data_IF_313189248982
#
_entry.id   IF_313189248982
#
_cell.length_a   1.000
_cell.length_b   1.000
_cell.length_c   1.000
_cell.angle_alpha   90.00
_cell.angle_beta   90.00
_cell.angle_gamma   90.00
#
_symmetry.space_group_name_H-M   'P 1'
#
loop_
_entity.id
_entity.type
_entity.pdbx_description
1 polymer ?
#
# COMPACT_ATOMS: atom_id res chain seq x y z
N UNK A 1 -12.42 -3.95 -24.29
CA UNK A 1 -11.25 -3.44 -24.85
C UNK A 1 -10.04 -2.86 -23.64
N UNK A 2 -9.12 -3.81 -23.92
CA UNK A 2 -7.99 -3.11 -22.88
C UNK A 2 -7.37 -2.35 -23.03
N UNK A 3 -7.54 -1.51 -24.02
CA UNK A 3 -7.17 0.16 -24.30
C UNK A 3 -7.98 1.30 -22.62
N UNK A 4 -9.14 1.03 -23.19
CA UNK A 4 -10.23 1.80 -22.41
C UNK A 4 -9.81 1.21 -20.95
N UNK A 5 -9.78 -0.50 -20.43
CA UNK A 5 -9.09 -0.49 -19.22
C UNK A 5 -7.99 0.10 -18.52
N UNK A 6 -6.73 0.16 -19.05
CA UNK A 6 -5.94 0.94 -18.85
C UNK A 6 -5.79 2.64 -18.40
N UNK A 7 -6.75 2.96 -19.71
CA UNK A 7 -6.83 4.85 -19.31
C UNK A 7 -8.09 4.92 -17.66
N UNK A 8 -9.29 3.76 -17.69
CA UNK A 8 -9.81 3.87 -16.32
C UNK A 8 -8.83 3.40 -15.07
N UNK A 9 -8.03 2.40 -15.35
CA UNK A 9 -6.98 2.52 -13.86
C UNK A 9 -6.46 3.74 -13.94
N UNK A 10 -5.80 4.81 -15.10
CA UNK A 10 -5.29 5.48 -14.49
C UNK A 10 -5.60 6.73 -14.17
N UNK A 11 -7.41 6.88 -14.91
CA UNK A 11 -8.58 8.13 -14.69
C UNK A 11 -8.57 7.73 -12.90
N UNK A 12 -8.57 6.66 -12.53
CA UNK A 12 -9.25 6.14 -11.10
C UNK A 12 -7.79 6.72 -10.26
N UNK A 13 -7.10 6.26 -10.72
CA UNK A 13 -5.77 6.88 -9.63
C UNK A 13 -5.72 8.54 -9.85
N UNK A 14 -5.82 9.15 -11.03
CA UNK A 14 -5.77 10.85 -10.88
C UNK A 14 -7.16 11.32 -9.71
N UNK A 15 -8.19 10.62 -9.97
CA UNK A 15 -9.18 11.09 -8.59
C UNK A 15 -8.49 10.52 -7.42
N UNK A 16 -7.96 9.46 -6.73
CA UNK A 16 -7.62 9.30 -5.73
C UNK A 16 -6.28 10.14 -5.00
N UNK A 17 -5.54 10.58 -6.52
CA UNK A 17 -4.79 11.69 -6.01
C UNK A 17 -5.11 12.82 -5.39
N UNK A 18 -5.99 13.05 -5.83
CA UNK A 18 -6.99 14.39 -4.96
C UNK A 18 -7.51 14.03 -3.40
N UNK A 19 -8.13 12.88 -3.07
CA UNK A 19 -8.76 12.57 -1.84
C UNK A 19 -7.24 12.27 -0.86
N UNK A 20 -6.24 11.50 -1.60
CA UNK A 20 -5.20 10.75 -0.79
C UNK A 20 -3.97 11.06 -1.52
N UNK A 21 -3.36 12.22 -1.58
CA UNK A 21 -2.00 12.65 -2.30
C UNK A 21 -1.22 11.94 -2.81
N UNK A 22 -0.57 10.99 -1.73
CA UNK A 22 0.39 9.64 -1.73
C UNK A 22 0.07 8.70 -2.47
N UNK A 23 -1.37 8.79 -2.99
CA UNK A 23 -2.23 7.66 -3.87
C UNK A 23 -0.76 7.42 -5.34
N UNK A 24 -0.67 8.62 -5.49
CA UNK A 24 -0.12 8.98 -6.88
C UNK A 24 1.18 8.13 -6.67
N UNK A 25 2.22 7.29 -5.46
CA UNK A 25 2.74 6.86 -5.86
C UNK A 25 2.50 5.23 -6.22
N UNK A 26 1.56 4.96 -6.53
CA UNK A 26 0.85 3.42 -6.98
C UNK A 26 0.90 3.72 -8.64
N UNK A 27 0.96 4.83 -8.96
CA UNK A 27 1.34 5.12 -10.16
C UNK A 27 2.83 4.34 -10.76
N UNK A 28 3.57 4.34 -10.04
CA UNK A 28 4.83 3.57 -10.38
C UNK A 28 4.61 2.21 -9.71
N UNK A 29 3.72 1.28 -9.10
CA UNK A 29 3.22 0.18 -8.89
C UNK A 29 2.24 -0.14 -10.41
N UNK A 30 1.88 0.45 -10.65
CA UNK A 30 0.66 0.27 -12.31
C UNK A 30 1.92 0.56 -13.36
N UNK A 31 2.99 1.03 -13.82
CA UNK A 31 3.85 1.18 -14.32
C UNK A 31 4.62 -0.51 -14.17
N UNK A 32 5.40 -0.88 -13.13
CA UNK A 32 5.28 -2.39 -12.57
C UNK A 32 4.94 -3.48 -13.24
N UNK A 33 3.26 -3.50 -12.68
CA UNK A 33 2.33 -4.68 -13.46
C UNK A 33 2.47 -4.23 -14.66
N UNK A 34 2.17 -3.16 -15.72
CA UNK A 34 2.35 -3.69 -16.90
C UNK A 34 3.85 -4.24 -17.31
N UNK A 35 4.61 -3.64 -16.92
CA UNK A 35 6.11 -4.30 -17.23
C UNK A 35 6.27 -6.09 -17.13
N UNK A 36 5.42 -6.24 -15.82
CA UNK A 36 5.86 -7.69 -15.29
C UNK A 36 4.99 -8.70 -15.74
N UNK A 37 3.23 -8.31 -16.00
CA UNK A 37 2.56 -8.79 -16.30
C UNK A 37 2.16 -8.97 -17.86
N UNK A 38 2.30 -8.39 -19.02
CA UNK A 38 2.05 -8.52 -20.09
C UNK A 38 2.77 -7.98 -21.35
N UNK A 39 4.13 -7.55 -21.15
CA UNK A 39 5.15 -6.64 -21.97
C UNK A 39 4.76 -5.55 -22.09
N UNK A 40 5.93 -4.77 -22.21
CA UNK A 40 6.51 -3.11 -22.08
C UNK A 40 5.57 -2.66 -23.69
N UNK A 41 4.08 -2.21 -23.76
CA UNK A 41 3.65 -1.04 -24.69
C UNK A 41 3.50 0.25 -24.14
N UNK A 42 4.31 0.50 -25.03
CA UNK A 42 4.29 2.73 -24.52
C UNK A 42 2.97 2.86 -24.83
N UNK A 43 2.31 2.38 -25.70
CA UNK A 43 0.67 3.01 -25.77
C UNK A 43 0.02 2.85 -24.92
N UNK A 44 0.62 2.03 -23.82
CA UNK A 44 -0.65 1.50 -22.43
C UNK A 44 0.15 2.12 -21.71
N UNK A 45 1.63 2.97 -21.33
CA UNK A 45 1.52 3.65 -20.72
C UNK A 45 1.24 5.12 -20.94
N UNK A 46 0.99 5.61 -21.88
CA UNK A 46 1.09 6.89 -22.59
C UNK A 46 -0.62 6.88 -21.88
N UNK A 47 -1.81 5.90 -22.43
CA UNK A 47 -2.53 5.96 -22.03
C UNK A 47 -3.27 5.93 -20.61
N UNK A 48 -2.39 4.92 -19.52
CA UNK A 48 -2.37 5.44 -18.44
C UNK A 48 -1.88 6.81 -17.41
N UNK A 49 -0.85 7.54 -18.34
CA UNK A 49 -0.60 8.44 -18.17
C UNK A 49 -1.77 9.89 -18.48
N UNK A 50 -2.09 9.72 -19.75
CA UNK A 50 -3.43 10.63 -20.16
C UNK A 50 -4.80 10.41 -19.21
N UNK A 51 -4.86 9.57 -18.74
CA UNK A 51 -5.88 8.75 -17.66
C UNK A 51 -6.13 9.52 -16.38
N UNK A 52 -4.61 9.64 -15.90
CA UNK A 52 -3.62 10.02 -14.59
C UNK A 52 -4.07 11.82 -14.31
N UNK A 53 -4.15 12.30 -15.60
CA UNK A 53 -3.64 13.60 -15.63
C UNK A 53 -5.17 14.08 -16.10
N UNK A 54 -5.83 13.24 -16.52
CA UNK A 54 -7.18 13.81 -17.11
C UNK A 54 -7.81 14.73 -15.76
N UNK A 55 -8.29 14.28 -14.41
CA UNK A 55 -8.85 15.08 -13.49
C UNK A 55 -8.14 16.27 -12.99
N UNK A 56 -7.05 15.99 -13.18
CA UNK A 56 -6.09 17.28 -13.41
C UNK A 56 -6.22 18.68 -14.19
N UNK A 57 -6.66 17.94 -15.16
CA UNK A 57 -6.72 19.09 -16.03
C UNK A 57 -8.27 19.77 -16.22
N UNK A 58 -9.16 18.53 -16.21
CA UNK A 58 -10.31 19.13 -15.72
C UNK A 58 -10.80 20.00 -14.40
N UNK A 59 -10.04 19.65 -13.20
CA UNK A 59 -9.84 20.72 -12.47
C UNK A 59 -9.32 21.94 -12.51
N UNK A 60 -8.02 22.17 -13.32
CA UNK A 60 -7.34 23.56 -13.86
C UNK A 60 -8.09 23.95 -15.39
N UNK A 61 -9.05 23.07 -15.34
CA UNK A 61 -10.06 24.27 -16.88
C UNK A 61 -10.85 25.02 -15.67
N UNK A 62 -11.53 24.19 -14.88
CA UNK A 62 -12.41 24.62 -14.13
C UNK A 62 -11.84 26.37 -13.33
N UNK A 63 -10.22 26.20 -12.32
CA UNK A 63 -9.71 27.15 -11.76
C UNK A 63 -9.59 28.38 -12.80
N UNK A 64 -8.96 27.93 -14.04
CA UNK A 64 -9.21 28.96 -15.20
C UNK A 64 -10.34 29.71 -15.60
N UNK A 65 -11.57 29.13 -15.56
CA UNK A 65 -12.92 29.74 -15.60
C UNK A 65 -13.05 30.73 -14.38
N UNK A 66 -13.02 30.31 -13.75
CA UNK A 66 -13.08 30.99 -11.82
C UNK A 66 -12.30 32.03 -11.81
N UNK A 67 -11.16 32.16 -12.66
CA UNK A 67 -10.65 33.40 -12.31
C UNK A 67 -9.23 32.90 -11.13
N UNK A 68 -9.32 31.54 -10.49
CA UNK A 68 -8.94 31.13 -9.08
C UNK A 68 -7.68 30.13 -9.26
N UNK A 69 -6.99 31.03 -10.60
CA UNK A 69 -5.67 30.32 -10.91
C UNK A 69 -4.76 29.85 -10.08
N UNK A 70 -3.83 28.78 -9.43
CA UNK A 70 -3.23 28.85 -8.66
C UNK A 70 -2.70 27.00 -9.02
N UNK A 71 -1.16 27.38 -8.85
CA UNK A 71 -0.55 26.03 -9.32
C UNK A 71 0.01 25.26 -8.54
N UNK A 72 -0.32 25.73 -6.84
CA UNK A 72 -0.26 24.69 -5.88
C UNK A 72 -2.05 23.69 -5.69
N UNK A 73 -2.98 24.26 -6.26
CA UNK A 73 -4.58 23.43 -6.05
C UNK A 73 -3.82 22.35 -6.94
N UNK A 74 -3.33 22.74 -8.60
CA UNK A 74 -3.83 21.34 -9.20
C UNK A 74 -2.63 20.02 -8.87
N UNK A 75 -1.37 20.57 -8.53
CA UNK A 75 -0.12 19.55 -7.90
C UNK A 75 -0.25 19.39 -6.45
N UNK A 76 -0.89 18.27 -5.85
CA UNK A 76 -0.54 18.15 -4.25
C UNK A 76 0.82 18.41 -3.71
N UNK A 77 0.59 18.51 -2.85
CA UNK A 77 1.90 19.17 -1.35
C UNK A 77 2.75 17.80 -1.14
N UNK A 78 3.94 17.84 -1.76
CA UNK A 78 4.85 16.74 -1.44
C UNK A 78 6.09 17.38 -0.41
N UNK A 79 5.21 17.13 0.75
CA UNK A 79 6.59 17.65 2.01
C UNK A 79 7.08 15.83 2.43
N UNK A 80 8.09 15.68 2.31
CA UNK A 80 8.75 14.75 3.05
C UNK A 80 9.30 14.73 4.78
N UNK A 81 8.77 13.97 5.51
CA UNK A 81 8.60 14.36 6.66
C UNK A 81 9.66 12.78 7.38
N UNK A 82 10.96 12.88 8.33
CA UNK A 82 11.10 12.29 8.90
C UNK A 82 10.57 11.81 10.12
N UNK A 83 9.90 10.93 10.35
CA UNK A 83 9.23 10.42 11.30
C UNK A 83 10.43 10.17 13.25
N UNK A 84 9.57 11.30 13.91
CA UNK A 84 10.05 10.64 15.30
C UNK A 84 9.19 10.39 15.66
N UNK A 85 9.90 8.65 15.83
CA UNK A 85 9.10 7.41 16.92
C UNK A 85 9.52 7.37 17.65
N UNK A 86 8.91 7.71 18.95
CA UNK A 86 8.83 7.64 20.26
C UNK A 86 9.05 5.87 20.43
N UNK A 87 10.00 5.73 21.22
CA UNK A 87 10.30 4.27 21.49
C UNK A 87 9.97 3.55 22.37
N UNK A 88 8.13 3.03 21.94
CA UNK A 88 7.54 2.18 22.66
C UNK A 88 7.78 0.94 22.99
N UNK A 89 7.40 0.12 24.60
CA UNK A 89 7.50 -1.16 24.01
C UNK A 89 6.41 -1.88 23.74
N UNK A 90 5.16 -1.43 23.12
CA UNK A 90 4.01 -1.68 22.79
C UNK A 90 3.89 -1.68 21.10
N UNK A 91 5.07 -0.43 20.56
CA UNK A 91 5.15 -0.48 19.01
C UNK A 91 6.39 -1.33 18.81
N UNK A 92 7.22 -2.34 20.06
CA UNK A 92 8.34 -3.16 19.41
C UNK A 92 7.22 -4.35 19.25
N UNK A 93 6.49 -4.60 19.95
CA UNK A 93 5.27 -5.98 20.18
C UNK A 93 4.98 -5.88 18.74
N UNK A 94 4.11 -4.28 18.69
CA UNK A 94 3.30 -5.08 17.29
C UNK A 94 3.88 -5.13 16.15
N UNK A 95 5.01 -4.51 16.11
CA UNK A 95 6.09 -4.60 15.24
C UNK A 95 6.88 -6.23 14.64
N UNK A 96 6.45 -6.48 16.23
CA UNK A 96 7.38 -8.13 16.26
C UNK A 96 6.33 -9.24 15.46
N UNK A 97 4.88 -8.71 15.77
CA UNK A 97 4.00 -9.65 15.70
C UNK A 97 2.86 -9.77 14.07
N UNK A 98 3.84 -8.11 13.48
CA UNK A 98 3.47 -7.86 12.27
C UNK A 98 4.37 -8.89 11.50
N UNK A 99 6.01 -8.77 11.77
CA UNK A 99 6.94 -8.96 10.98
C UNK A 99 7.00 -10.43 10.79
N UNK A 100 6.56 -11.13 11.99
CA UNK A 100 7.36 -12.82 11.73
C UNK A 100 5.97 -13.38 11.30
N UNK A 101 4.79 -13.47 11.24
CA UNK A 101 4.16 -14.03 10.47
C UNK A 101 4.31 -13.99 8.65
N UNK A 102 5.02 -12.17 8.70
CA UNK A 102 4.84 -12.10 7.32
C UNK A 102 6.28 -12.72 6.91
N UNK A 103 7.26 -12.90 7.91
CA UNK A 103 8.88 -14.00 7.44
C UNK A 103 7.98 -15.09 7.09
N UNK A 104 7.15 -15.76 7.56
CA UNK A 104 6.57 -17.17 7.87
C UNK A 104 6.25 -17.18 6.32
N UNK A 105 5.10 -16.33 5.99
CA UNK A 105 4.85 -16.04 4.86
C UNK A 105 5.72 -15.94 3.26
N UNK A 106 6.74 -14.78 3.99
CA UNK A 106 7.59 -15.07 2.54
C UNK A 106 7.96 -16.37 2.29
N UNK A 107 8.65 -16.96 3.34
CA UNK A 107 9.22 -18.36 3.30
C UNK A 107 8.36 -19.27 2.32
N UNK A 108 7.28 -19.94 3.08
CA UNK A 108 6.22 -20.51 2.09
C UNK A 108 5.99 -20.14 0.70
N UNK A 109 5.61 -18.73 0.43
CA UNK A 109 5.73 -18.25 -0.70
C UNK A 109 7.08 -18.79 -1.78
N UNK A 110 8.45 -18.62 -1.23
CA UNK A 110 9.48 -18.94 -1.82
C UNK A 110 9.84 -20.10 -2.11
N UNK A 111 9.43 -20.68 -1.22
CA UNK A 111 9.92 -22.17 -1.45
C UNK A 111 8.44 -23.26 -2.46
N UNK A 112 7.06 -22.31 -2.93
CA UNK A 112 6.52 -23.13 -3.34
C UNK A 112 6.62 -22.00 -4.94
N UNK A 113 7.64 -21.35 -4.91
CA UNK A 113 7.94 -20.42 -6.17
C UNK A 113 7.97 -21.51 -7.95
N UNK A 114 8.77 -22.75 -7.09
CA UNK A 114 8.63 -23.39 -8.15
C UNK A 114 7.64 -24.51 -9.26
N UNK A 115 6.83 -24.09 -7.83
CA UNK A 115 5.44 -25.43 -8.49
C UNK A 115 4.51 -24.86 -8.90
N UNK A 116 4.44 -23.18 -8.85
CA UNK A 116 3.60 -22.13 -9.08
C UNK A 116 3.38 -21.94 -10.78
N UNK A 117 2.57 -21.74 -11.42
CA UNK A 117 2.32 -20.99 -12.52
C UNK A 117 3.31 -19.50 -12.69
N UNK A 118 3.49 -19.46 -14.02
CA UNK A 118 4.56 -18.34 -14.49
C UNK A 118 3.71 -16.74 -14.02
N UNK A 119 2.46 -16.96 -14.36
CA UNK A 119 1.54 -15.98 -14.11
C UNK A 119 1.44 -15.36 -12.48
N UNK A 120 1.62 -16.38 -11.59
CA UNK A 120 1.08 -16.20 -9.98
C UNK A 120 2.67 -16.06 -9.61
N UNK A 121 3.80 -16.78 -9.98
CA UNK A 121 4.62 -15.50 -9.40
C UNK A 121 5.19 -14.75 -9.77
N UNK A 122 4.47 -13.84 -11.16
CA UNK A 122 4.75 -12.61 -11.44
C UNK A 122 3.97 -11.89 -10.45
N UNK A 123 2.55 -12.35 -9.57
CA UNK A 123 2.13 -11.71 -9.38
C UNK A 123 2.24 -11.44 -7.80
N UNK A 124 2.97 -12.32 -7.57
CA UNK A 124 3.48 -12.16 -5.94
C UNK A 124 5.18 -11.08 -6.07
N UNK A 125 5.20 -10.76 -7.12
CA UNK A 125 6.67 -10.10 -7.29
C UNK A 125 5.98 -9.26 -7.28
N UNK A 126 4.32 -8.60 -8.12
CA UNK A 126 3.88 -7.36 -7.77
C UNK A 126 3.07 -7.33 -6.13
N UNK A 127 3.42 -7.67 -5.46
CA UNK A 127 2.72 -7.38 -4.37
C UNK A 127 3.81 -7.26 -3.52
N UNK A 128 5.13 -7.74 -3.90
CA UNK A 128 6.67 -7.44 -2.97
C UNK A 128 6.45 -5.73 -3.88
N UNK A 129 6.29 -5.72 -4.83
CA UNK A 129 6.89 -4.05 -5.04
C UNK A 129 5.27 -3.30 -4.66
N UNK A 130 4.21 -3.71 -4.87
CA UNK A 130 2.95 -3.03 -3.48
C UNK A 130 3.57 -2.79 -2.13
N UNK A 131 4.61 -4.03 -1.54
CA UNK A 131 4.73 -3.57 -0.15
C UNK A 131 5.68 -2.27 -0.19
N UNK A 132 6.82 -2.34 -1.19
CA UNK A 132 7.68 -1.30 -1.17
C UNK A 132 7.41 -0.09 -1.22
N UNK A 133 5.97 0.09 -2.24
CA UNK A 133 5.61 1.49 -2.44
C UNK A 133 4.82 1.80 -0.88
N UNK A 134 3.90 0.61 -0.78
CA UNK A 134 3.13 1.51 0.88
C UNK A 134 3.61 1.43 1.93
N UNK A 135 5.12 0.83 1.78
CA UNK A 135 6.43 1.43 3.06
C UNK A 135 6.95 2.75 3.05
N UNK A 136 6.93 3.45 1.56
CA UNK A 136 6.99 4.73 1.39
C UNK A 136 5.80 5.77 1.21
N UNK A 137 4.61 5.62 1.35
CA UNK A 137 3.65 6.41 1.51
C UNK A 137 2.99 7.03 2.99
N UNK A 138 3.83 6.38 4.12
CA UNK A 138 3.64 6.98 5.24
C UNK A 138 4.91 8.47 5.00
N UNK A 139 5.87 8.78 4.47
CA UNK A 139 7.18 9.13 4.11
C UNK A 139 6.66 10.53 3.17
N UNK A 140 5.36 10.18 2.57
CA UNK A 140 4.98 11.94 1.88
C UNK A 140 3.92 11.79 2.43
N UNK A 141 3.67 13.56 2.98
CA UNK A 141 3.08 14.49 3.30
C UNK A 141 2.54 14.04 4.55
N UNK A 142 3.65 13.43 5.44
CA UNK A 142 3.34 13.21 6.64
C UNK A 142 3.23 14.22 7.98
N UNK A 143 2.29 14.18 8.80
CA UNK A 143 2.15 15.05 10.17
C UNK A 143 2.18 14.10 11.10
N UNK A 144 2.92 12.77 11.14
CA UNK A 144 2.99 12.33 12.23
C UNK A 144 1.66 10.74 12.46
N UNK A 145 0.94 10.43 11.43
CA UNK A 145 -0.33 10.09 11.62
C UNK A 145 0.41 8.52 11.37
N UNK A 146 0.01 7.51 12.48
CA UNK A 146 0.28 6.07 12.40
C UNK A 146 -0.50 5.58 10.82
N UNK A 147 -1.92 6.45 10.79
CA UNK A 147 -3.34 5.33 10.27
C UNK A 147 -2.51 5.30 9.06
N UNK A 148 -1.42 6.28 8.02
CA UNK A 148 -1.21 6.14 6.93
C UNK A 148 -0.39 5.00 6.97
N UNK A 149 0.22 3.66 7.79
CA UNK A 149 0.89 3.05 8.11
C UNK A 149 -0.09 1.86 7.50
N UNK A 150 -1.17 2.23 7.95
CA UNK A 150 -2.48 0.92 7.60
C UNK A 150 -2.48 0.11 6.18
N UNK A 151 -1.96 1.33 4.80
CA UNK A 151 -2.14 0.31 3.92
C UNK A 151 -1.16 -0.22 3.38
N UNK A 152 0.09 -0.35 4.31
CA UNK A 152 1.24 -1.58 4.18
C UNK A 152 0.40 -3.17 5.26
N UNK A 153 -0.46 -2.66 5.32
CA UNK A 153 -1.28 -4.01 5.84
C UNK A 153 -1.74 -4.67 4.83
N UNK A 154 -2.49 -4.08 3.48
CA UNK A 154 -2.64 -4.82 2.56
C UNK A 154 -1.81 -6.10 1.97
N UNK A 155 -0.53 -5.80 1.57
CA UNK A 155 0.43 -6.69 1.06
C UNK A 155 0.89 -8.15 2.04
N UNK A 156 0.94 -6.91 3.06
CA UNK A 156 1.76 -8.01 4.34
C UNK A 156 0.52 -9.05 4.72
N UNK A 157 -0.47 -8.45 5.09
CA UNK A 157 -1.96 -9.53 5.11
C UNK A 157 -1.81 -10.83 3.92
N UNK A 158 -1.81 -10.61 2.49
CA UNK A 158 -1.60 -11.52 1.63
C UNK A 158 -0.32 -12.37 2.00
N UNK A 159 1.06 -12.42 2.29
CA UNK A 159 2.11 -13.09 3.32
C UNK A 159 1.55 -13.53 3.96
N UNK A 160 0.95 -13.49 5.05
CA UNK A 160 0.40 -13.86 6.52
C UNK A 160 -0.67 -14.99 5.98
N UNK A 161 -1.63 -14.63 4.90
CA UNK A 161 -2.36 -15.65 5.08
C UNK A 161 -1.91 -16.81 4.04
N UNK A 162 -0.79 -17.31 3.28
CA UNK A 162 0.15 -17.63 2.75
C UNK A 162 0.30 -18.64 3.36
N UNK A 163 1.23 -18.44 4.63
CA UNK A 163 2.10 -18.60 5.91
C UNK A 163 1.20 -19.65 6.40
N UNK A 164 0.16 -18.95 6.91
CA UNK A 164 -1.34 -19.84 7.20
C UNK A 164 -1.66 -21.01 6.66
N UNK A 165 -1.91 -20.54 5.29
CA UNK A 165 -2.62 -21.53 4.66
C UNK A 165 -1.84 -22.96 4.28
N UNK A 166 -0.52 -22.04 4.27
CA UNK A 166 0.80 -23.27 3.65
C UNK A 166 1.51 -23.99 4.90
N UNK A 167 1.67 -23.78 5.79
CA UNK A 167 2.51 -24.04 7.47
C UNK A 167 1.86 -25.42 7.56
N UNK A 168 2.56 -26.86 7.68
CA UNK A 168 1.96 -27.75 8.31
C UNK A 168 1.36 -28.22 9.27
N UNK A 169 2.45 -27.15 10.56
CA UNK A 169 1.66 -27.18 11.88
C UNK A 169 0.71 -26.82 12.06
N UNK A 170 -0.57 -27.19 12.05
CA UNK A 170 -1.95 -26.51 12.53
C UNK A 170 -2.12 -25.80 13.57
N UNK A 171 -1.43 -25.98 14.30
CA UNK A 171 -1.41 -24.92 15.46
C UNK A 171 -0.87 -23.58 15.60
N UNK A 172 0.52 -23.14 14.83
CA UNK A 172 1.35 -22.24 14.01
C UNK A 172 0.27 -21.18 14.28
N UNK A 173 -0.64 -20.87 13.45
CA UNK A 173 -1.66 -20.01 12.70
C UNK A 173 -2.92 -20.03 13.75
N UNK A 174 -3.21 -20.69 14.55
CA UNK A 174 -3.83 -20.83 15.66
C UNK A 174 -3.45 -19.79 17.22
N UNK A 175 -2.27 -20.45 17.30
CA UNK A 175 -1.44 -19.32 18.23
C UNK A 175 -1.27 -17.83 17.97
N UNK A 176 -0.53 -18.04 16.62
CA UNK A 176 -0.36 -16.27 16.54
C UNK A 176 -1.32 -15.74 16.12
N UNK A 177 -2.37 -16.14 15.71
CA UNK A 177 -3.96 -15.55 15.89
C UNK A 177 -4.61 -14.90 17.16
N UNK A 178 -4.39 -16.02 18.44
CA UNK A 178 -4.91 -15.39 19.80
C UNK A 178 -3.15 -15.06 20.16
N UNK A 179 -2.34 -15.08 19.61
CA UNK A 179 -1.31 -14.26 20.23
C UNK A 179 -1.63 -12.26 19.95
N UNK A 180 -2.03 -12.19 18.71
CA UNK A 180 -2.45 -11.01 18.22
C UNK A 180 -3.46 -10.17 18.96
N UNK A 181 -4.60 -11.23 18.76
CA UNK A 181 -5.96 -11.18 19.33
C UNK A 181 -5.47 -10.44 21.00
N UNK A 182 -4.87 -11.53 21.86
CA UNK A 182 -4.76 -11.06 23.33
C UNK A 182 -3.71 -9.37 23.13
N UNK A 183 -2.83 -9.56 22.10
CA UNK A 183 -2.19 -7.89 22.22
C UNK A 183 -2.84 -7.11 21.97
N UNK A 184 -3.28 -6.96 21.08
CA UNK A 184 -4.72 -5.94 20.88
C UNK A 184 -5.57 -5.33 22.18
N UNK A 185 -6.11 -6.69 22.55
CA UNK A 185 -6.73 -6.34 24.29
C UNK A 185 -5.96 -5.66 24.81
N UNK A 186 -4.67 -6.05 25.37
CA UNK A 186 -3.78 -5.41 26.11
C UNK A 186 -3.19 -4.42 25.77
N UNK A 187 -3.15 -3.84 24.92
CA UNK A 187 -2.94 -2.70 24.28
C UNK A 187 -4.18 -1.74 24.53
N UNK A 188 -5.20 -1.98 24.28
CA UNK A 188 -6.93 -1.68 24.76
C UNK A 188 -6.78 -1.28 25.93
N UNK A 189 -6.48 -1.96 26.95
CA UNK A 189 -7.15 -2.10 28.42
C UNK A 189 -5.76 -1.45 29.08
N UNK A 190 -4.29 -1.95 28.75
CA UNK A 190 -3.60 -1.67 29.45
C UNK A 190 -2.36 -0.53 29.02
N UNK A 191 -2.35 0.02 27.67
CA UNK A 191 -1.60 0.74 27.13
C UNK A 191 -2.24 2.07 26.99
N UNK A 192 -1.70 3.03 26.57
CA UNK A 192 -1.75 4.20 26.19
C UNK A 192 -3.36 4.87 25.53
N UNK A 193 -3.71 3.95 24.48
CA UNK A 193 -4.81 3.73 23.81
C UNK A 193 -5.90 4.16 25.02
N UNK A 194 -6.33 4.06 25.92
CA UNK A 194 -7.18 4.73 27.45
C UNK A 194 -7.26 5.96 27.78
N UNK A 195 -5.18 6.16 27.66
CA UNK A 195 -4.97 7.49 28.82
C UNK A 195 -5.32 8.69 27.59
N UNK A 196 -5.36 8.67 26.03
CA UNK A 196 -5.62 9.81 25.83
C UNK A 196 -6.50 10.79 25.40
N UNK A 197 -7.56 10.31 25.85
CA UNK A 197 -9.48 10.83 26.20
C UNK A 197 -9.53 10.84 27.12
N UNK A 198 -8.64 11.72 28.55
CA UNK A 198 -8.74 12.32 29.38
C UNK A 198 -8.41 13.51 29.40
#
# INVERSE_FOLDING_TARGET
NVKALVFNIGLALGIAGFIYAPAILFFVWILFSLVLMRSVRPNEWILCLVGLVTPSYFYAMYLLITDAWSWQAIWPQFSMHILEIEQSIWLAGSAFLLVIPFLLGSYFVQDSLRKMLIQIRKSWSLVLVLLIIALLIPFVNNQGDLQKWAIMAIPIALFQAKGYMATPLRILPVLLFWMTLAFILCYQFLGPGWAMNG
#
